data_IF_840817716232
#
_entry.id   IF_840817716232
#
_cell.length_a   1.000
_cell.length_b   1.000
_cell.length_c   1.000
_cell.angle_alpha   90.00
_cell.angle_beta   90.00
_cell.angle_gamma   90.00
#
_symmetry.space_group_name_H-M   'P 1'
#
loop_
_entity.id
_entity.type
_entity.pdbx_description
1 polymer ?
#
# COMPACT_ATOMS: atom_id res chain seq x y z
N UNK A 1 7.21 12.04 5.06
CA UNK A 1 5.97 10.75 4.85
C UNK A 1 6.42 9.43 4.82
N UNK A 2 5.54 8.36 5.81
CA UNK A 2 5.67 7.01 6.15
C UNK A 2 4.36 6.48 5.98
N UNK A 3 4.75 5.12 4.99
CA UNK A 3 3.46 4.63 4.46
C UNK A 3 3.94 3.09 5.38
N UNK A 4 3.14 2.35 6.29
CA UNK A 4 3.44 1.10 7.46
C UNK A 4 2.65 0.21 6.73
N UNK A 5 2.67 -1.08 6.37
CA UNK A 5 2.08 -1.88 6.19
C UNK A 5 2.33 -2.91 7.54
N UNK A 6 1.32 -3.61 8.26
CA UNK A 6 1.16 -4.01 9.71
C UNK A 6 2.27 -5.21 10.19
N UNK A 7 1.84 -5.44 11.76
CA UNK A 7 2.14 -5.86 12.39
C UNK A 7 2.60 -7.41 11.79
N UNK A 8 4.02 -8.03 12.35
CA UNK A 8 4.63 -9.03 12.00
C UNK A 8 4.21 -10.37 13.40
N UNK A 9 3.32 -10.99 13.07
CA UNK A 9 3.70 -12.33 14.86
C UNK A 9 4.64 -12.97 14.14
N UNK A 10 5.58 -13.07 14.74
CA UNK A 10 6.88 -13.57 14.33
C UNK A 10 6.67 -15.09 15.71
N UNK A 11 6.48 -16.65 15.55
CA UNK A 11 7.19 -17.54 16.80
C UNK A 11 9.21 -18.10 16.03
N UNK A 12 9.77 -17.85 16.91
CA UNK A 12 11.31 -18.16 16.23
C UNK A 12 11.38 -19.27 15.71
N UNK A 13 10.54 -20.65 16.09
CA UNK A 13 10.96 -21.42 15.72
C UNK A 13 10.62 -22.55 14.55
N UNK A 14 9.62 -22.06 13.57
CA UNK A 14 9.02 -22.16 12.73
C UNK A 14 9.05 -21.94 11.33
N UNK A 15 10.00 -21.53 10.97
CA UNK A 15 9.98 -20.41 9.53
C UNK A 15 11.02 -21.24 8.39
N UNK A 16 10.09 -22.31 7.67
CA UNK A 16 10.67 -22.97 6.18
C UNK A 16 10.74 -21.69 5.37
N UNK A 17 11.88 -21.53 5.26
CA UNK A 17 12.48 -20.48 4.34
C UNK A 17 12.24 -20.84 3.03
N UNK A 18 11.20 -20.04 2.22
CA UNK A 18 11.06 -20.09 0.88
C UNK A 18 11.84 -18.99 0.19
N UNK A 19 12.30 -19.42 -0.97
CA UNK A 19 13.52 -18.26 -1.38
C UNK A 19 12.69 -17.25 -2.38
N UNK A 20 13.15 -16.08 -1.92
CA UNK A 20 12.46 -14.71 -3.17
C UNK A 20 12.30 -15.34 -4.26
N UNK A 21 12.79 -16.15 -5.17
CA UNK A 21 12.94 -16.85 -6.30
C UNK A 21 11.33 -17.33 -6.62
N UNK A 22 11.32 -18.50 -5.39
CA UNK A 22 10.50 -19.59 -5.27
C UNK A 22 8.91 -18.82 -5.20
N UNK A 23 8.75 -17.71 -4.45
CA UNK A 23 7.85 -16.96 -3.91
C UNK A 23 7.37 -16.17 -5.37
N UNK A 24 8.56 -15.46 -5.98
CA UNK A 24 8.23 -14.97 -7.21
C UNK A 24 7.62 -15.75 -8.37
N UNK A 25 8.20 -16.90 -8.74
CA UNK A 25 7.55 -17.71 -9.52
C UNK A 25 5.76 -18.63 -9.76
N UNK A 26 5.83 -18.46 -8.42
CA UNK A 26 4.61 -18.72 -7.89
C UNK A 26 3.06 -17.20 -8.28
N UNK A 27 3.60 -16.23 -8.01
CA UNK A 27 2.86 -14.70 -8.50
C UNK A 27 2.94 -14.93 -9.89
N UNK A 28 3.83 -14.71 -10.65
CA UNK A 28 3.78 -14.55 -12.12
C UNK A 28 3.62 -15.76 -13.04
N UNK A 29 3.43 -17.27 -12.28
CA UNK A 29 3.23 -17.93 -12.86
C UNK A 29 1.94 -18.43 -13.77
N UNK A 30 0.63 -18.06 -13.10
CA UNK A 30 -0.30 -17.69 -12.95
C UNK A 30 -1.17 -17.60 -14.67
N UNK A 31 -0.81 -16.53 -15.02
CA UNK A 31 -0.74 -15.26 -16.14
C UNK A 31 -0.52 -15.80 -17.55
N UNK A 32 -0.78 -16.74 -17.88
CA UNK A 32 -0.62 -17.59 -19.41
C UNK A 32 -1.79 -18.92 -19.91
N UNK A 33 -2.63 -18.99 -19.11
CA UNK A 33 -3.70 -19.94 -19.17
C UNK A 33 -5.26 -19.28 -19.53
N UNK A 34 -5.41 -17.94 -20.77
CA UNK A 34 -6.61 -18.15 -21.72
C UNK A 34 -6.20 -17.16 -22.71
N UNK A 35 -5.66 -17.71 -24.19
CA UNK A 35 -5.89 -16.78 -25.06
C UNK A 35 -7.00 -17.90 -25.49
N UNK A 36 -8.17 -16.86 -26.16
CA UNK A 36 -9.64 -17.28 -27.00
C UNK A 36 -9.38 -16.30 -27.84
N UNK A 37 -9.00 -16.57 -29.09
CA UNK A 37 -9.09 -15.82 -30.31
C UNK A 37 -10.66 -15.55 -31.12
N UNK A 38 -11.11 -14.15 -31.38
CA UNK A 38 -11.80 -13.71 -32.19
C UNK A 38 -11.44 -11.97 -32.98
N UNK A 39 -11.13 -12.76 -34.52
CA UNK A 39 -10.96 -11.77 -35.02
C UNK A 39 -12.16 -11.48 -35.35
N UNK A 40 -12.55 -9.62 -36.32
CA UNK A 40 -13.12 -9.23 -37.32
C UNK A 40 -13.00 -8.20 -37.44
N UNK A 41 -12.83 -7.52 -38.40
CA UNK A 41 -12.61 -6.08 -39.10
C UNK A 41 -14.08 -4.88 -39.31
N UNK A 42 -13.36 -3.92 -39.34
CA UNK A 42 -13.95 -2.56 -39.42
C UNK A 42 -14.96 -1.72 -39.16
N UNK A 43 -14.78 -0.53 -39.14
CA UNK A 43 -15.27 0.56 -39.51
C UNK A 43 -15.31 1.87 -38.89
N UNK A 44 -14.13 2.86 -39.34
CA UNK A 44 -13.97 4.33 -38.37
C UNK A 44 -15.47 5.05 -38.71
N UNK A 45 -15.73 5.53 -37.61
CA UNK A 45 -16.78 6.51 -37.64
C UNK A 45 -16.42 7.30 -36.29
N UNK A 46 -16.01 8.43 -36.27
CA UNK A 46 -15.58 9.91 -35.55
C UNK A 46 -17.09 10.48 -35.03
N UNK A 47 -17.32 10.08 -34.26
CA UNK A 47 -18.95 11.14 -33.48
C UNK A 47 -18.01 11.47 -32.22
N UNK A 48 -17.54 12.90 -32.39
CA UNK A 48 -17.36 13.21 -31.26
C UNK A 48 -18.34 14.00 -30.61
N UNK A 49 -18.18 13.55 -28.83
CA UNK A 49 -19.43 13.35 -27.70
C UNK A 49 -18.57 13.00 -26.63
N UNK A 50 -18.10 14.68 -26.07
CA UNK A 50 -17.70 14.35 -24.53
C UNK A 50 -18.72 13.43 -23.89
N UNK A 51 -18.07 11.87 -23.89
CA UNK A 51 -18.11 11.62 -22.48
C UNK A 51 -17.66 12.09 -21.27
N UNK A 52 -17.80 12.39 -20.42
CA UNK A 52 -17.66 12.78 -19.20
C UNK A 52 -17.61 11.43 -18.53
N UNK A 53 -16.56 10.98 -18.45
CA UNK A 53 -15.68 9.65 -17.59
C UNK A 53 -15.73 10.10 -16.69
N UNK A 54 -17.20 9.91 -16.07
CA UNK A 54 -17.37 8.81 -14.80
C UNK A 54 -16.52 7.66 -14.77
N UNK A 55 -15.58 7.94 -14.14
CA UNK A 55 -14.99 6.49 -13.60
C UNK A 55 -15.48 5.73 -12.48
N UNK A 56 -16.09 4.91 -13.71
CA UNK A 56 -16.80 3.46 -12.81
C UNK A 56 -16.04 3.49 -11.31
N UNK A 57 -16.17 3.42 -10.20
CA UNK A 57 -15.74 3.40 -9.04
C UNK A 57 -15.97 1.40 -9.07
N UNK A 58 -14.37 0.92 -9.62
CA UNK A 58 -14.88 -0.43 -9.40
C UNK A 58 -14.57 -0.46 -7.65
N UNK A 59 -15.70 -0.71 -7.33
CA UNK A 59 -15.77 -0.77 -5.92
C UNK A 59 -15.05 -2.31 -5.67
N UNK A 60 -13.59 -2.69 -6.04
CA UNK A 60 -12.97 -3.68 -5.68
C UNK A 60 -12.87 -3.57 -3.98
N UNK A 61 -13.39 -4.45 -3.59
CA UNK A 61 -13.24 -4.99 -2.16
C UNK A 61 -12.17 -5.36 -1.66
N UNK A 62 -11.10 -4.18 -1.42
CA UNK A 62 -10.06 -4.64 -1.08
C UNK A 62 -9.93 -5.28 0.24
N UNK A 63 -9.43 -6.29 0.69
CA UNK A 63 -9.09 -7.40 1.60
C UNK A 63 -8.29 -6.37 2.45
N UNK A 64 -7.01 -5.28 2.25
CA UNK A 64 -6.31 -4.70 3.18
C UNK A 64 -6.36 -3.18 2.81
N UNK A 65 -6.87 -2.58 4.14
CA UNK A 65 -7.44 -0.99 4.33
C UNK A 65 -6.53 -0.12 5.39
N UNK A 66 -6.60 0.87 5.00
CA UNK A 66 -5.16 1.70 6.21
C UNK A 66 -6.56 1.86 7.64
N UNK A 67 -5.54 1.69 8.75
CA UNK A 67 -6.74 1.74 10.00
C UNK A 67 -6.87 2.86 10.56
N UNK A 68 -8.49 3.16 10.55
CA UNK A 68 -8.07 4.63 10.99
C UNK A 68 -7.92 4.93 12.41
N UNK A 69 -7.41 4.12 13.12
CA UNK A 69 -7.32 4.30 14.27
C UNK A 69 -6.08 5.05 15.18
N UNK A 70 -5.04 4.25 13.75
CA UNK A 70 -3.49 4.68 13.98
C UNK A 70 -3.59 5.72 12.65
N UNK A 71 -3.80 7.02 13.20
CA UNK A 71 -3.58 8.04 12.27
C UNK A 71 -3.46 9.11 13.40
N UNK A 72 -1.79 9.87 12.54
CA UNK A 72 -2.10 11.27 13.60
C UNK A 72 -2.43 12.38 12.88
N UNK A 73 -2.22 13.62 13.27
CA UNK A 73 -3.39 14.35 13.20
C UNK A 73 -3.15 15.21 11.73
N UNK A 74 -2.19 14.52 11.06
CA UNK A 74 -1.93 15.25 9.71
C UNK A 74 -2.04 14.42 8.50
N UNK A 75 -2.92 13.09 8.64
CA UNK A 75 -3.20 12.06 7.70
C UNK A 75 -5.03 12.26 7.79
N UNK A 76 -5.43 11.95 6.77
CA UNK A 76 -6.75 12.12 6.21
C UNK A 76 -6.89 10.32 5.47
N UNK A 77 -8.14 9.62 5.59
CA UNK A 77 -8.24 8.64 5.18
C UNK A 77 -9.14 8.75 4.27
N UNK A 78 -9.81 8.00 2.70
CA UNK A 78 -10.39 8.43 1.80
C UNK A 78 -10.76 7.25 1.01
N UNK A 79 -11.95 6.94 0.38
CA UNK A 79 -12.16 5.88 -0.74
C UNK A 79 -12.60 4.41 0.25
N UNK A 80 -13.28 4.39 1.69
CA UNK A 80 -13.37 3.75 2.65
C UNK A 80 -11.98 2.66 3.41
N UNK A 81 -11.21 3.94 3.79
CA UNK A 81 -9.79 3.52 4.02
C UNK A 81 -9.00 3.06 3.35
N UNK A 82 -8.93 3.27 2.11
CA UNK A 82 -8.28 2.51 0.92
C UNK A 82 -7.23 3.53 0.32
N UNK A 83 -7.55 4.98 0.06
CA UNK A 83 -6.42 5.57 0.33
C UNK A 83 -5.91 6.84 1.34
N UNK A 84 -5.02 7.37 1.59
CA UNK A 84 -4.17 7.80 2.49
C UNK A 84 -3.64 8.92 1.64
N UNK A 85 -3.83 10.36 2.59
CA UNK A 85 -3.27 11.89 2.06
C UNK A 85 -2.85 11.93 3.45
N UNK A 86 -1.82 13.07 3.20
CA UNK A 86 -0.66 12.94 4.13
C UNK A 86 -0.09 14.69 3.82
N UNK A 87 -0.89 15.39 5.04
CA UNK A 87 -0.55 17.02 5.33
C UNK A 87 -1.49 17.34 4.36
N UNK A 88 -2.77 17.61 4.19
CA UNK A 88 -3.34 18.24 3.46
C UNK A 88 -3.31 19.89 3.40
N UNK A 89 -2.99 20.16 4.56
CA UNK A 89 -3.32 21.66 4.88
C UNK A 89 -1.65 22.05 5.15
N UNK A 90 -0.98 21.52 5.86
CA UNK A 90 0.41 22.06 5.56
C UNK A 90 0.92 20.61 6.89
N UNK A 91 3.11 20.61 6.41
CA UNK A 91 3.45 19.47 7.18
C UNK A 91 4.04 20.23 8.41
N UNK A 92 4.10 19.42 9.17
CA UNK A 92 4.77 19.86 10.82
C UNK A 92 5.52 18.96 10.79
N UNK A 93 5.44 18.13 10.63
CA UNK A 93 6.63 16.49 10.72
C UNK A 93 6.46 15.53 10.41
N UNK A 94 6.86 14.16 10.54
CA UNK A 94 6.54 12.92 9.87
C UNK A 94 5.08 12.38 10.68
N UNK A 95 4.43 12.11 9.32
CA UNK A 95 3.15 11.39 9.00
C UNK A 95 3.39 10.10 8.78
N UNK A 96 2.52 8.97 9.33
CA UNK A 96 2.48 7.58 8.83
C UNK A 96 1.16 7.17 9.06
N UNK A 97 1.05 6.21 8.45
CA UNK A 97 -0.43 5.57 8.40
C UNK A 97 0.10 3.99 8.26
N UNK A 98 -0.96 3.16 9.44
CA UNK A 98 -0.71 1.47 9.58
C UNK A 98 -1.75 0.72 8.84
N UNK A 99 -1.51 -0.14 8.07
CA UNK A 99 -2.97 -0.97 7.69
C UNK A 99 -3.74 -1.38 8.82
N UNK A 100 -5.01 -2.07 8.95
CA UNK A 100 -5.67 -2.63 9.74
C UNK A 100 -5.88 -4.10 9.64
N UNK A 101 -4.81 -4.69 8.98
CA UNK A 101 -4.67 -6.62 9.22
C UNK A 101 -3.53 -6.78 9.23
N UNK A 102 -2.92 -7.05 10.99
CA UNK A 102 -1.67 -8.00 10.97
C UNK A 102 -1.15 -9.02 10.25
N UNK A 103 -0.24 -9.20 9.64
CA UNK A 103 0.73 -10.01 9.11
C UNK A 103 0.45 -11.50 9.86
N UNK A 104 -0.10 -12.62 9.94
CA UNK A 104 0.12 -13.42 10.46
C UNK A 104 1.29 -14.65 9.89
N UNK A 105 1.79 -15.08 11.26
CA UNK A 105 2.89 -16.29 11.14
C UNK A 105 2.29 -17.35 10.11
N UNK A 106 3.05 -17.92 8.74
CA UNK A 106 3.13 -18.92 8.14
C UNK A 106 1.80 -18.96 7.01
N UNK A 107 1.87 -16.95 6.68
CA UNK A 107 1.10 -16.10 4.74
C UNK A 107 2.00 -15.81 4.31
N UNK A 108 1.80 -15.99 2.93
CA UNK A 108 2.57 -14.80 1.68
C UNK A 108 1.11 -13.89 1.41
N UNK A 109 1.85 -12.71 1.62
CA UNK A 109 1.28 -11.56 1.88
C UNK A 109 1.70 -10.16 0.55
N UNK A 110 1.12 -10.07 -0.56
CA UNK A 110 1.41 -9.28 -1.37
C UNK A 110 0.43 -7.59 -1.61
N UNK A 111 1.25 -6.45 -1.69
CA UNK A 111 0.23 -5.78 -1.98
C UNK A 111 0.69 -4.72 -3.04
N UNK A 112 0.22 -3.79 -3.45
CA UNK A 112 1.09 -2.75 -4.50
C UNK A 112 -0.01 -1.35 -3.59
N UNK A 113 1.04 -1.10 -3.71
CA UNK A 113 1.16 0.83 -3.28
C UNK A 113 1.34 1.61 -4.66
N UNK A 114 0.22 2.56 -5.14
CA UNK A 114 -0.13 3.70 -6.22
C UNK A 114 0.24 4.82 -5.48
N UNK A 115 0.95 5.88 -6.08
CA UNK A 115 1.46 7.09 -5.89
C UNK A 115 0.06 7.81 -6.81
N UNK A 116 -1.04 8.25 -5.98
CA UNK A 116 -1.93 8.95 -7.01
C UNK A 116 -1.70 10.25 -7.35
N UNK A 117 -0.98 11.03 -6.34
CA UNK A 117 -0.46 12.65 -6.23
C UNK A 117 0.80 12.46 -6.36
N UNK A 118 1.76 13.81 -6.48
CA UNK A 118 2.68 14.15 -6.24
C UNK A 118 3.13 14.15 -5.03
N UNK A 119 4.19 13.26 -4.83
CA UNK A 119 4.56 13.12 -3.58
C UNK A 119 5.88 13.65 -3.00
N UNK A 120 6.13 14.44 -2.08
CA UNK A 120 7.04 15.77 -1.65
C UNK A 120 7.31 15.54 -0.54
N UNK A 121 8.86 15.84 0.11
CA UNK A 121 9.03 15.56 1.27
C UNK A 121 10.73 15.38 0.99
N UNK A 122 11.72 15.52 2.28
CA UNK A 122 12.80 14.65 2.12
C UNK A 122 12.67 13.31 2.23
N UNK A 123 11.69 12.39 2.77
CA UNK A 123 11.71 11.07 3.26
C UNK A 123 10.48 10.78 2.68
N UNK A 124 10.55 9.86 1.86
CA UNK A 124 9.17 9.18 1.73
C UNK A 124 9.53 7.21 2.03
N UNK A 125 8.68 6.58 2.65
CA UNK A 125 8.82 5.45 3.26
C UNK A 125 8.52 4.31 3.19
N UNK A 126 8.24 3.37 2.69
CA UNK A 126 7.18 2.19 2.86
C UNK A 126 8.33 0.88 3.27
N UNK A 127 7.27 0.34 4.61
CA UNK A 127 7.51 -1.04 4.87
C UNK A 127 6.43 -1.71 5.90
N UNK A 128 7.62 -2.56 6.53
CA UNK A 128 6.32 -3.34 7.87
C UNK A 128 6.94 -3.10 9.00
N UNK A 129 6.26 -2.88 10.32
CA UNK A 129 6.18 -2.78 11.81
C UNK A 129 5.80 -4.08 12.41
N UNK A 130 6.21 -3.55 13.80
CA UNK A 130 5.32 -4.63 14.09
C UNK A 130 4.47 -3.50 15.36
N UNK A 131 3.82 -4.58 16.38
CA UNK A 131 2.62 -3.30 17.13
C UNK A 131 3.29 -2.35 18.25
N UNK A 132 4.66 -2.54 18.32
CA UNK A 132 5.55 -2.03 19.26
C UNK A 132 5.61 -0.42 18.83
N UNK A 133 5.60 -0.60 17.45
CA UNK A 133 5.98 0.86 16.59
C UNK A 133 4.96 2.18 16.73
N UNK A 134 5.50 3.44 17.52
CA UNK A 134 4.51 4.40 17.78
C UNK A 134 4.50 5.27 16.82
N UNK A 135 3.66 4.80 15.53
CA UNK A 135 4.24 5.57 14.51
C UNK A 135 3.21 6.99 14.56
N UNK A 136 2.79 7.63 15.96
CA UNK A 136 2.53 8.75 16.34
C UNK A 136 3.53 9.86 16.53
N UNK A 137 4.74 9.17 17.17
CA UNK A 137 5.84 9.62 18.28
C UNK A 137 6.03 11.54 17.53
N UNK A 138 6.55 11.09 15.91
CA UNK A 138 6.70 12.67 15.20
C UNK A 138 6.49 13.10 15.03
N UNK A 139 5.21 13.34 14.85
CA UNK A 139 4.13 14.23 14.57
C UNK A 139 4.45 15.31 14.47
N UNK A 140 5.16 16.19 15.26
CA UNK A 140 6.13 17.46 15.37
C UNK A 140 7.71 17.78 15.09
N UNK A 141 8.33 16.82 14.39
CA UNK A 141 9.03 16.49 14.13
C UNK A 141 9.81 15.75 12.91
N UNK A 142 10.93 16.03 11.55
CA UNK A 142 11.00 15.52 10.57
C UNK A 142 11.87 14.41 11.23
N UNK A 143 11.40 13.15 10.72
CA UNK A 143 12.75 12.09 10.65
C UNK A 143 12.14 10.93 9.79
N UNK A 144 13.20 9.99 9.47
CA UNK A 144 12.54 8.58 8.75
C UNK A 144 12.13 7.51 9.59
N UNK A 145 11.15 7.56 9.86
CA UNK A 145 10.11 7.16 10.94
C UNK A 145 10.27 5.34 10.68
N UNK A 146 10.39 5.02 9.77
CA UNK A 146 10.63 3.01 9.20
C UNK A 146 11.74 2.89 9.54
N UNK A 147 12.10 2.02 9.85
CA UNK A 147 13.82 1.43 10.04
C UNK A 147 14.77 2.27 10.89
N UNK A 148 14.15 2.80 11.90
CA UNK A 148 14.78 3.73 12.65
C UNK A 148 15.19 2.90 14.08
N UNK A 149 14.58 2.12 14.04
CA UNK A 149 14.45 1.21 15.09
C UNK A 149 14.26 -0.26 15.43
N UNK A 150 14.23 -1.77 15.78
CA UNK A 150 14.22 -3.00 15.75
C UNK A 150 12.96 -2.71 15.00
N UNK A 151 11.75 -1.89 15.30
CA UNK A 151 10.35 -2.22 15.37
C UNK A 151 9.81 -2.20 13.76
N UNK A 152 10.34 -1.75 12.99
CA UNK A 152 10.32 -1.52 11.70
C UNK A 152 11.34 -2.09 10.72
N UNK A 153 11.26 -1.81 9.30
CA UNK A 153 12.09 -2.12 8.42
C UNK A 153 11.28 -1.77 6.43
N UNK A 154 11.68 -1.48 5.68
CA UNK A 154 11.47 -0.36 4.97
C UNK A 154 11.96 -0.32 4.12
N UNK A 155 11.93 0.62 2.96
CA UNK A 155 12.81 1.49 1.81
C UNK A 155 12.28 2.65 1.90
N UNK A 156 13.45 3.62 1.40
CA UNK A 156 13.25 4.89 1.31
C UNK A 156 13.85 5.80 -0.07
#
# INVERSE_FOLDING_TARGET
MALVQTSFYANPLETSRLSQRELLARIFGHQEASEHAHGMDFEESFSDSGSDHEMEECNEDFDWKWDPNTLSSSVSLTRGNQEVLFHPDYSCGTAAAKGSQPLCQGGEYYWEIKMTSAVYGTDMMLGVCNDDLDITQYKTSFCSLIGKDSNSWGLS
#
